data_IF_844222455172
#
_entry.id   IF_844222455172
#
_cell.length_a   1.000
_cell.length_b   1.000
_cell.length_c   1.000
_cell.angle_alpha   90.00
_cell.angle_beta   90.00
_cell.angle_gamma   90.00
#
_symmetry.space_group_name_H-M   'P 1'
#
loop_
_entity.id
_entity.type
_entity.pdbx_description
1 polymer ?
#
# COMPACT_ATOMS: atom_id res chain seq x y z
N UNK A 1 36.62 5.06 32.31
CA UNK A 1 35.53 5.39 32.76
C UNK A 1 34.88 4.89 31.36
N UNK A 2 34.13 3.55 31.32
CA UNK A 2 33.72 2.86 30.32
C UNK A 2 32.53 2.61 30.46
N UNK A 3 31.40 2.55 29.82
CA UNK A 3 30.10 2.16 29.79
C UNK A 3 29.73 0.72 29.94
N UNK A 4 28.98 0.07 30.06
CA UNK A 4 28.75 -1.26 30.60
C UNK A 4 28.52 -1.83 29.57
N UNK A 5 28.35 -3.24 28.86
CA UNK A 5 27.80 -4.41 28.23
C UNK A 5 26.78 -5.28 28.79
N UNK A 6 25.72 -4.29 28.93
CA UNK A 6 24.48 -4.93 29.11
C UNK A 6 22.83 -5.02 28.64
N UNK A 7 22.59 -5.63 27.62
CA UNK A 7 21.18 -4.99 26.54
C UNK A 7 21.24 -6.43 25.98
N UNK A 8 21.81 -7.71 26.12
CA UNK A 8 21.57 -8.89 25.31
C UNK A 8 20.44 -10.39 25.70
N UNK A 9 19.14 -10.13 26.39
CA UNK A 9 19.01 -11.27 27.34
C UNK A 9 17.17 -11.37 27.01
N UNK A 10 16.50 -10.40 26.84
CA UNK A 10 15.03 -10.26 27.22
C UNK A 10 14.08 -11.00 26.08
N UNK A 11 14.74 -11.40 24.86
CA UNK A 11 13.79 -11.74 23.39
C UNK A 11 13.33 -13.06 23.95
N UNK A 12 13.28 -13.64 24.55
CA UNK A 12 13.51 -15.46 24.65
C UNK A 12 12.07 -15.97 25.43
N UNK A 13 10.73 -14.97 26.12
CA UNK A 13 10.00 -15.82 26.48
C UNK A 13 8.70 -15.61 26.03
N UNK A 14 8.36 -15.16 25.20
CA UNK A 14 6.66 -14.74 24.99
C UNK A 14 6.74 -16.23 23.30
N UNK A 15 6.92 -17.46 23.85
CA UNK A 15 6.56 -18.42 23.49
C UNK A 15 5.89 -19.10 24.13
N UNK A 16 5.05 -18.73 24.52
CA UNK A 16 3.78 -19.71 25.40
C UNK A 16 2.51 -19.53 24.09
N UNK A 17 2.91 -20.37 23.02
CA UNK A 17 1.57 -20.98 22.75
C UNK A 17 0.81 -21.66 23.12
N UNK A 18 -0.20 -21.10 23.36
CA UNK A 18 -1.97 -21.68 24.25
C UNK A 18 -2.01 -22.59 22.68
N UNK A 19 -2.12 -23.38 22.83
CA UNK A 19 -2.77 -24.86 22.08
C UNK A 19 -4.06 -25.01 22.42
N UNK A 20 -4.93 -23.84 21.93
CA UNK A 20 -6.19 -23.63 21.54
C UNK A 20 -6.67 -24.85 20.76
N UNK A 21 -7.68 -25.73 21.17
CA UNK A 21 -8.17 -27.02 20.59
C UNK A 21 -8.31 -26.48 18.96
N UNK A 22 -7.91 -26.31 18.25
CA UNK A 22 -8.62 -25.82 16.61
C UNK A 22 -9.18 -27.31 16.19
N UNK A 23 -10.71 -26.69 16.12
CA UNK A 23 -11.99 -27.76 15.61
C UNK A 23 -11.61 -27.41 14.35
N UNK A 24 -10.95 -28.42 13.33
CA UNK A 24 -10.98 -28.37 12.01
C UNK A 24 -12.07 -28.46 11.29
N UNK A 25 -12.85 -27.10 10.92
CA UNK A 25 -13.80 -27.24 10.55
C UNK A 25 -12.69 -26.73 8.87
N UNK A 26 -13.74 -28.20 7.58
CA UNK A 26 -13.39 -28.08 6.85
C UNK A 26 -13.22 -26.21 6.32
N UNK A 27 -11.62 -26.25 5.44
CA UNK A 27 -12.22 -24.53 5.03
C UNK A 27 -12.67 -24.52 3.79
N UNK A 28 -13.29 -23.19 4.02
CA UNK A 28 -14.50 -22.46 2.75
C UNK A 28 -13.65 -22.82 1.83
N UNK A 29 -13.92 -23.39 0.78
CA UNK A 29 -13.40 -22.97 -1.21
C UNK A 29 -13.28 -21.65 -1.07
N UNK A 30 -13.73 -20.91 -1.00
CA UNK A 30 -13.74 -19.48 -1.47
C UNK A 30 -12.68 -18.35 -0.22
N UNK A 31 -12.36 -19.18 0.71
CA UNK A 31 -11.57 -18.99 1.59
C UNK A 31 -10.03 -19.36 1.13
N UNK A 32 -9.73 -20.51 0.73
CA UNK A 32 -8.73 -21.02 -0.13
C UNK A 32 -8.33 -20.32 -1.07
N UNK A 33 -9.17 -19.98 -1.56
CA UNK A 33 -9.28 -19.48 -3.10
C UNK A 33 -8.57 -18.26 -2.68
N UNK A 34 -9.20 -17.22 -1.88
CA UNK A 34 -8.83 -15.71 -1.68
C UNK A 34 -7.05 -15.50 -1.17
N UNK A 35 -7.01 -16.78 0.30
CA UNK A 35 -5.67 -17.00 0.47
C UNK A 35 -4.56 -17.08 -0.30
N UNK A 36 -5.02 -18.31 -1.54
CA UNK A 36 -4.18 -18.39 -2.52
C UNK A 36 -3.92 -16.82 -3.30
N UNK A 37 -5.02 -15.86 -3.62
CA UNK A 37 -4.70 -14.60 -4.31
C UNK A 37 -3.87 -13.79 -3.60
N UNK A 38 -4.07 -13.99 -2.61
CA UNK A 38 -3.37 -12.82 -1.10
C UNK A 38 -1.88 -13.14 -1.82
N UNK A 39 -1.67 -14.55 -1.03
CA UNK A 39 0.17 -14.94 -1.18
C UNK A 39 0.27 -14.81 -2.41
N UNK A 40 0.04 -14.85 -3.64
CA UNK A 40 0.32 -14.63 -5.18
C UNK A 40 0.25 -13.60 -5.54
N UNK A 41 -0.19 -12.23 -4.89
CA UNK A 41 -0.04 -10.60 -4.87
C UNK A 41 1.14 -9.97 -3.94
N UNK A 42 1.55 -10.72 -2.67
CA UNK A 42 2.36 -10.31 -1.69
C UNK A 42 3.35 -10.25 -2.90
N UNK A 43 4.33 -9.75 -2.54
CA UNK A 43 5.49 -9.26 -3.54
C UNK A 43 6.40 -8.36 -2.71
N UNK A 44 7.45 -8.49 -2.73
CA UNK A 44 8.51 -7.99 -0.97
C UNK A 44 9.02 -6.24 -1.88
N UNK A 45 8.72 -5.60 -1.14
CA UNK A 45 9.04 -3.99 -0.81
C UNK A 45 9.98 -3.68 -2.37
N UNK A 46 10.93 -4.40 -2.18
CA UNK A 46 11.54 -4.13 -4.03
C UNK A 46 11.09 -4.68 -5.36
N UNK A 47 10.48 -5.51 -5.48
CA UNK A 47 9.61 -5.97 -6.21
C UNK A 47 8.75 -5.03 -6.74
N UNK A 48 8.09 -4.32 -5.59
CA UNK A 48 6.76 -3.49 -5.83
C UNK A 48 7.37 -2.14 -6.22
N UNK A 49 8.78 -1.59 -6.03
CA UNK A 49 9.28 -0.22 -6.53
C UNK A 49 9.18 -0.84 -8.36
N UNK A 50 9.36 -2.03 -8.69
CA UNK A 50 9.53 -2.60 -9.86
C UNK A 50 8.53 -1.81 -10.85
N UNK A 51 7.48 -1.85 -10.24
CA UNK A 51 6.03 -1.87 -10.79
C UNK A 51 5.82 -0.42 -11.85
N UNK A 52 5.66 -0.33 -12.68
CA UNK A 52 6.01 1.11 -13.58
C UNK A 52 4.72 1.73 -13.21
N UNK A 53 3.28 1.54 -12.75
CA UNK A 53 2.30 2.20 -12.73
C UNK A 53 2.10 2.32 -10.96
N UNK A 54 2.29 3.69 -10.96
CA UNK A 54 2.01 4.01 -9.71
C UNK A 54 0.95 3.70 -8.49
N UNK A 55 -0.49 3.32 -9.68
CA UNK A 55 -1.74 3.30 -8.72
C UNK A 55 -1.25 1.49 -8.43
N UNK A 56 -0.67 0.87 -9.60
CA UNK A 56 -0.89 -0.45 -9.08
C UNK A 56 0.10 -0.51 -7.76
N UNK A 57 1.31 0.13 -7.86
CA UNK A 57 2.16 0.40 -6.88
C UNK A 57 1.71 0.17 -5.33
N UNK A 58 0.77 1.57 -5.23
CA UNK A 58 -0.28 1.72 -3.99
C UNK A 58 -1.47 -0.16 -3.99
N UNK A 59 -1.92 -0.59 -4.46
CA UNK A 59 -2.55 -1.81 -4.36
C UNK A 59 -1.51 -2.66 -3.79
N UNK A 60 -0.70 -2.96 -4.86
CA UNK A 60 0.34 -4.12 -4.19
C UNK A 60 0.83 -3.60 -2.84
N UNK A 61 1.11 -2.86 -2.42
CA UNK A 61 1.35 -1.85 -0.95
C UNK A 61 0.52 -2.17 0.10
N UNK A 62 -0.64 -2.18 0.16
CA UNK A 62 -1.85 -2.21 0.05
C UNK A 62 -2.59 -3.92 0.75
N UNK A 63 -2.14 -4.44 -0.70
CA UNK A 63 -2.34 -6.36 -0.53
C UNK A 63 -1.24 -6.60 0.75
N UNK A 64 0.12 -5.84 0.79
CA UNK A 64 1.08 -6.65 1.67
C UNK A 64 0.52 -5.85 2.88
N UNK A 65 0.45 -4.85 3.39
CA UNK A 65 0.05 -4.46 4.53
C UNK A 65 -1.63 -4.84 5.35
N UNK A 66 -2.23 -5.51 4.22
CA UNK A 66 -3.10 -6.03 4.82
C UNK A 66 -3.21 -7.56 4.69
N UNK A 67 -1.85 -8.65 4.30
CA UNK A 67 -1.68 -9.55 4.28
C UNK A 67 -0.83 -9.69 5.62
N UNK A 68 -0.29 -8.80 5.80
CA UNK A 68 0.50 -8.74 7.48
C UNK A 68 -0.35 -8.38 8.58
N UNK A 69 -1.46 -7.96 8.60
CA UNK A 69 -2.57 -7.82 9.64
C UNK A 69 -3.61 -9.00 9.23
N UNK A 70 -3.51 -9.64 9.90
CA UNK A 70 -4.79 -10.99 10.37
C UNK A 70 -6.10 -10.86 10.49
N UNK A 71 -6.28 -9.76 11.05
CA UNK A 71 -7.64 -9.17 11.03
C UNK A 71 -8.38 -8.54 10.32
N UNK A 72 -7.89 -7.77 9.56
CA UNK A 72 -8.07 -7.49 8.01
C UNK A 72 -7.94 -8.57 6.82
N UNK A 73 -7.41 -9.34 6.96
CA UNK A 73 -7.29 -10.72 5.88
C UNK A 73 -8.17 -11.32 6.14
N UNK A 74 -8.45 -11.31 7.52
CA UNK A 74 -9.87 -12.46 7.52
C UNK A 74 -11.08 -12.02 7.32
N UNK A 75 -11.04 -10.59 7.57
CA UNK A 75 -12.35 -9.85 7.13
C UNK A 75 -12.66 -9.38 5.58
N UNK A 76 -11.36 -9.22 5.12
CA UNK A 76 -11.24 -9.35 3.31
C UNK A 76 -11.93 -10.83 2.85
N UNK A 77 -11.32 -11.91 3.50
CA UNK A 77 -11.68 -13.47 3.41
C UNK A 77 -13.17 -13.76 3.97
N UNK A 78 -13.63 -13.04 4.63
CA UNK A 78 -15.47 -13.26 4.82
C UNK A 78 -15.89 -12.64 3.78
N UNK A 79 -15.69 -11.40 3.34
CA UNK A 79 -16.55 -10.72 2.55
C UNK A 79 -16.37 -11.25 1.24
N UNK A 80 -15.17 -11.68 0.74
CA UNK A 80 -14.76 -12.18 -0.37
C UNK A 80 -15.67 -13.63 -0.41
N UNK A 81 -15.82 -14.67 0.23
CA UNK A 81 -16.69 -15.73 0.63
C UNK A 81 -18.41 -15.42 1.09
N UNK A 82 -18.59 -14.71 1.38
CA UNK A 82 -20.18 -14.42 1.65
C UNK A 82 -20.75 -13.18 0.51
N UNK A 83 -19.75 -13.01 -0.29
CA UNK A 83 -20.50 -11.67 -1.13
C UNK A 83 -20.23 -11.65 -2.49
N UNK A 84 -20.79 -12.44 -3.68
CA UNK A 84 -20.96 -12.76 -4.19
C UNK A 84 -20.64 -11.73 -5.48
N UNK A 85 -21.48 -10.27 -5.22
CA UNK A 85 -21.00 -9.38 -6.31
C UNK A 85 -19.24 -8.78 -5.80
N UNK A 86 -18.69 -9.06 -4.81
CA UNK A 86 -17.53 -8.51 -4.66
C UNK A 86 -16.61 -9.61 -4.95
N UNK A 87 -17.05 -11.20 -4.75
CA UNK A 87 -16.10 -12.11 -5.24
C UNK A 87 -16.03 -11.75 -6.44
N UNK A 88 -17.27 -11.63 -7.36
CA UNK A 88 -16.84 -10.69 -8.91
C UNK A 88 -16.01 -10.53 -9.18
N UNK A 89 -16.20 -9.01 -8.65
CA UNK A 89 -15.06 -7.90 -8.95
C UNK A 89 -13.71 -7.85 -8.62
N UNK A 90 -13.79 -8.95 -7.56
CA UNK A 90 -11.95 -9.37 -6.95
C UNK A 90 -11.54 -10.16 -7.81
N UNK A 91 -12.00 -10.90 -8.21
CA UNK A 91 -11.56 -11.85 -9.30
C UNK A 91 -10.82 -10.82 -10.48
N UNK A 92 -11.51 -10.25 -11.18
CA UNK A 92 -11.17 -9.10 -11.76
C UNK A 92 -9.85 -8.50 -11.77
N UNK A 93 -10.21 -7.91 -10.56
CA UNK A 93 -8.69 -6.85 -9.79
C UNK A 93 -7.70 -7.63 -9.83
N UNK A 94 -8.04 -9.13 -9.13
CA UNK A 94 -6.99 -10.20 -8.69
C UNK A 94 -6.20 -10.77 -10.23
N UNK A 95 -7.36 -10.54 -10.99
CA UNK A 95 -6.35 -11.20 -12.46
C UNK A 95 -5.77 -10.32 -13.34
N UNK A 96 -6.03 -9.18 -12.71
CA UNK A 96 -4.92 -7.90 -13.38
C UNK A 96 -4.21 -8.41 -12.76
N UNK A 97 -4.23 -8.26 -11.15
CA UNK A 97 -2.73 -7.60 -10.77
C UNK A 97 -1.72 -8.90 -10.77
N UNK A 98 -2.57 -10.61 -10.77
CA UNK A 98 -1.90 -11.45 -10.95
C UNK A 98 -0.60 -10.86 -12.38
N UNK A 99 -1.01 -10.89 -13.55
CA UNK A 99 -0.53 -10.39 -14.65
C UNK A 99 0.85 -10.08 -13.88
N UNK A 100 0.54 -8.52 -13.50
CA UNK A 100 2.00 -7.43 -13.20
C UNK A 100 2.32 -8.37 -12.32
N UNK A 101 1.95 -9.09 -10.73
CA UNK A 101 2.85 -9.61 -10.40
C UNK A 101 3.96 -10.53 -11.14
N UNK A 102 3.21 -11.38 -12.08
CA UNK A 102 4.19 -12.39 -12.71
C UNK A 102 5.38 -11.81 -13.50
N UNK A 103 5.04 -10.61 -13.78
CA UNK A 103 5.74 -9.68 -14.75
C UNK A 103 6.42 -9.36 -14.01
N UNK A 104 6.77 -9.08 -12.75
CA UNK A 104 7.74 -8.16 -11.83
C UNK A 104 8.80 -9.07 -11.38
N UNK A 105 8.01 -10.41 -11.19
CA UNK A 105 9.12 -11.39 -10.65
C UNK A 105 9.64 -11.97 -11.46
N UNK A 106 9.56 -11.78 -13.46
CA UNK A 106 10.78 -12.05 -14.37
C UNK A 106 11.55 -11.27 -14.16
N UNK A 107 11.29 -9.38 -13.58
CA UNK A 107 12.12 -8.81 -13.88
C UNK A 107 12.91 -9.11 -12.43
N UNK A 108 12.64 -9.10 -11.04
CA UNK A 108 13.23 -9.14 -9.97
C UNK A 108 14.33 -9.90 -10.11
N UNK A 109 14.47 -10.78 -11.21
CA UNK A 109 15.77 -12.10 -11.05
C UNK A 109 16.56 -11.20 -11.76
N UNK A 110 16.64 -10.41 -12.51
CA UNK A 110 17.42 -9.25 -13.59
C UNK A 110 18.24 -7.86 -12.06
N UNK A 111 17.38 -7.70 -11.50
CA UNK A 111 17.61 -6.63 -10.47
C UNK A 111 18.40 -7.45 -9.09
N UNK A 112 17.94 -8.46 -8.93
CA UNK A 112 18.94 -9.53 -7.90
C UNK A 112 20.19 -9.79 -7.96
N UNK A 113 20.70 -10.02 -9.47
CA UNK A 113 21.88 -10.08 -9.51
C UNK A 113 23.30 -9.10 -9.06
N UNK A 114 23.06 -8.04 -8.53
CA UNK A 114 23.68 -6.79 -7.58
C UNK A 114 23.67 -7.17 -6.00
N UNK A 115 23.53 -8.40 -5.35
CA UNK A 115 23.22 -9.20 -4.45
C UNK A 115 24.54 -8.57 -3.39
N UNK A 116 24.80 -7.72 -3.30
CA UNK A 116 25.88 -7.18 -1.97
C UNK A 116 24.77 -7.49 -0.76
N UNK A 117 25.00 -7.58 0.40
CA UNK A 117 23.92 -8.32 1.55
C UNK A 117 23.56 -6.94 2.28
N UNK A 118 24.31 -6.14 2.02
CA UNK A 118 24.50 -4.26 2.52
C UNK A 118 22.85 -4.13 2.01
N UNK A 119 21.65 -3.49 3.24
CA UNK A 119 20.80 -3.31 3.05
C UNK A 119 20.56 -1.50 2.65
N UNK A 120 21.90 -1.15 2.06
CA UNK A 120 22.23 0.06 1.32
C UNK A 120 20.87 -0.16 -0.06
N UNK A 121 20.81 -1.53 -0.61
CA UNK A 121 20.32 -1.30 -2.01
C UNK A 121 18.68 -1.29 -1.78
N UNK A 122 18.13 -1.76 -0.92
CA UNK A 122 17.01 -1.37 -0.67
C UNK A 122 16.28 -0.21 -0.87
N UNK A 123 17.13 1.00 -0.32
CA UNK A 123 17.59 2.20 -0.41
C UNK A 123 17.69 2.52 -1.36
N UNK A 124 18.64 2.70 -1.95
CA UNK A 124 19.14 2.93 -3.31
C UNK A 124 17.30 2.82 -4.25
N UNK A 125 17.23 1.47 -4.49
CA UNK A 125 16.14 1.29 -5.56
C UNK A 125 14.82 2.40 -4.66
N UNK A 126 14.58 2.71 -3.76
CA UNK A 126 13.48 3.22 -3.69
C UNK A 126 13.94 5.01 -3.51
N UNK A 127 14.81 5.54 -3.13
CA UNK A 127 15.41 6.84 -3.49
C UNK A 127 15.34 6.94 -5.70
N UNK A 128 16.10 6.10 -6.37
CA UNK A 128 15.69 5.50 -7.85
C UNK A 128 14.80 6.09 -8.36
N UNK A 129 13.48 5.31 -7.70
CA UNK A 129 12.07 5.27 -7.80
C UNK A 129 11.25 6.41 -7.58
N UNK A 130 11.95 7.13 -6.58
CA UNK A 130 11.74 8.77 -6.83
C UNK A 130 12.23 9.69 -7.56
N UNK A 131 13.16 9.59 -7.94
CA UNK A 131 13.67 10.21 -8.97
C UNK A 131 12.50 10.06 -10.03
N UNK A 132 12.95 8.48 -10.47
CA UNK A 132 11.93 8.65 -11.59
C UNK A 132 11.03 8.91 -11.59
N UNK A 133 9.73 8.74 -10.45
CA UNK A 133 8.27 9.12 -10.40
C UNK A 133 8.55 11.10 -10.47
N UNK A 134 9.70 11.58 -10.32
CA UNK A 134 9.85 13.12 -10.15
C UNK A 134 9.86 13.40 -11.43
N UNK A 135 10.56 12.31 -12.55
CA UNK A 135 10.86 12.58 -14.14
C UNK A 135 9.61 12.25 -14.78
N UNK A 136 9.05 11.38 -14.91
CA UNK A 136 7.72 10.74 -15.20
C UNK A 136 6.43 11.26 -14.38
N UNK A 137 6.30 13.30 -15.43
CA UNK A 137 5.53 13.86 -15.35
C UNK A 137 3.84 13.44 -15.37
N UNK A 138 3.55 12.85 -16.19
CA UNK A 138 2.73 12.49 -16.99
C UNK A 138 2.20 11.12 -15.35
N UNK A 139 2.89 10.37 -14.83
CA UNK A 139 2.53 9.43 -14.29
C UNK A 139 2.62 8.30 -15.04
N UNK A 140 2.71 8.26 -16.41
CA UNK A 140 2.25 6.68 -17.28
C UNK A 140 2.91 5.57 -16.67
N UNK A 141 4.24 5.83 -15.75
CA UNK A 141 5.12 4.65 -15.84
C UNK A 141 6.23 4.16 -16.55
N UNK A 142 6.63 5.37 -17.62
CA UNK A 142 7.46 5.23 -18.66
C UNK A 142 7.99 6.95 -18.55
N UNK A 143 9.30 7.05 -18.65
CA UNK A 143 10.40 8.17 -19.22
C UNK A 143 10.41 8.23 -20.58
N UNK A 144 9.52 9.48 -20.99
CA UNK A 144 9.95 10.05 -22.35
C UNK A 144 11.19 10.64 -23.19
N UNK A 145 11.55 10.63 -24.08
CA UNK A 145 12.33 11.84 -24.47
C UNK A 145 12.37 13.26 -24.33
N UNK A 146 10.69 13.57 -24.34
CA UNK A 146 10.80 14.96 -23.92
C UNK A 146 10.50 15.04 -22.26
N UNK A 147 9.94 14.33 -21.56
CA UNK A 147 10.08 14.54 -19.88
C UNK A 147 11.27 14.53 -19.36
N UNK A 148 13.10 13.46 -19.98
CA UNK A 148 13.83 13.29 -20.19
C UNK A 148 14.12 14.75 -20.10
N UNK A 149 14.30 15.16 -21.37
CA UNK A 149 15.18 16.51 -21.80
C UNK A 149 14.59 18.16 -20.94
N UNK A 150 13.13 17.75 -20.61
CA UNK A 150 12.81 18.83 -19.45
C UNK A 150 13.07 18.88 -18.34
N UNK A 151 13.75 17.45 -17.71
CA UNK A 151 13.75 17.18 -16.13
C UNK A 151 15.21 17.81 -16.16
N UNK A 152 15.65 19.38 -15.40
CA UNK A 152 16.97 19.65 -15.22
C UNK A 152 17.62 18.94 -14.42
N UNK A 153 17.15 18.25 -13.29
CA UNK A 153 17.83 17.84 -12.20
C UNK A 153 18.14 16.29 -12.93
N UNK A 154 17.59 15.35 -13.90
CA UNK A 154 18.46 14.58 -14.17
C UNK A 154 19.83 14.86 -15.36
N UNK A 155 19.56 16.02 -15.90
CA UNK A 155 20.10 16.73 -16.73
C UNK A 155 21.56 16.65 -15.93
N UNK A 156 21.52 17.58 -14.95
CA UNK A 156 22.74 17.59 -14.07
C UNK A 156 23.07 16.61 -13.69
N UNK A 157 22.98 15.80 -13.59
CA UNK A 157 23.74 14.06 -13.18
C UNK A 157 23.53 13.15 -14.65
N UNK A 158 23.41 13.64 -15.70
CA UNK A 158 23.57 12.94 -16.94
C UNK A 158 24.81 13.55 -17.46
N UNK A 159 25.00 15.22 -17.18
CA UNK A 159 25.61 15.76 -18.44
C UNK A 159 27.14 15.58 -18.16
N UNK A 160 28.04 14.48 -18.71
CA UNK A 160 29.39 15.04 -17.97
C UNK A 160 29.82 16.02 -18.29
N UNK A 161 29.63 17.13 -19.66
CA UNK A 161 30.15 18.09 -19.98
C UNK A 161 29.09 19.14 -20.30
N UNK A 162 29.39 20.22 -19.52
CA UNK A 162 28.80 21.50 -18.93
C UNK A 162 28.29 22.83 -21.09
N UNK A 163 28.50 22.11 -21.73
CA UNK A 163 28.59 22.22 -22.90
C UNK A 163 27.63 21.38 -23.99
N UNK A 164 27.08 20.36 -23.42
CA UNK A 164 26.24 19.42 -24.36
C UNK A 164 24.98 19.94 -24.10
N UNK A 165 24.06 20.01 -25.01
CA UNK A 165 22.69 20.62 -24.94
C UNK A 165 21.74 19.72 -24.55
N UNK A 166 20.61 19.71 -23.27
CA UNK A 166 19.64 19.04 -22.70
C UNK A 166 19.16 17.72 -23.95
N UNK A 167 19.15 18.04 -25.19
CA UNK A 167 18.59 17.49 -26.08
C UNK A 167 19.73 16.05 -26.49
N UNK A 168 21.11 16.27 -26.53
CA UNK A 168 21.67 15.73 -27.01
C UNK A 168 22.29 14.19 -25.71
N UNK A 169 21.89 15.03 -24.02
CA UNK A 169 22.32 14.28 -23.77
C UNK A 169 20.79 13.43 -23.10
N UNK A 170 19.92 14.05 -23.10
CA UNK A 170 18.95 12.97 -23.78
C UNK A 170 19.03 12.31 -24.67
N UNK A 171 19.04 12.08 -25.80
CA UNK A 171 19.38 11.35 -27.04
C UNK A 171 20.44 10.43 -26.53
N UNK A 172 21.29 10.67 -25.83
CA UNK A 172 22.38 9.97 -25.16
C UNK A 172 22.36 8.65 -23.91
N UNK A 173 21.12 9.17 -23.51
CA UNK A 173 20.63 8.37 -21.99
C UNK A 173 20.09 7.96 -22.41
N UNK A 174 18.93 7.80 -23.30
CA UNK A 174 17.68 7.43 -24.31
C UNK A 174 18.53 6.00 -24.82
N UNK A 175 19.97 6.18 -25.66
CA UNK A 175 20.37 5.19 -26.57
C UNK A 175 20.97 4.09 -25.40
N UNK A 176 21.11 4.73 -24.15
CA UNK A 176 22.12 3.80 -23.17
C UNK A 176 20.82 3.30 -22.49
N UNK A 177 19.46 3.70 -21.69
CA UNK A 177 18.52 3.37 -21.11
C UNK A 177 17.66 2.23 -22.02
N UNK A 178 17.41 2.84 -23.28
CA UNK A 178 16.10 1.86 -23.98
C UNK A 178 16.42 1.05 -24.58
N UNK A 179 16.91 -0.22 -23.88
CA UNK A 179 17.08 -1.18 -24.53
C UNK A 179 16.18 -2.09 -25.34
N UNK A 180 14.83 -1.97 -25.34
CA UNK A 180 13.98 -2.29 -26.20
C UNK A 180 13.89 -1.75 -27.55
N UNK A 181 13.27 0.05 -27.13
CA UNK A 181 13.93 0.77 -27.80
C UNK A 181 12.48 0.86 -28.51
N UNK A 182 11.67 0.91 -27.46
CA UNK A 182 10.29 1.04 -27.81
C UNK A 182 9.95 3.01 -27.48
N UNK A 183 11.06 3.79 -26.92
CA UNK A 183 11.49 5.16 -27.32
C UNK A 183 10.73 5.71 -25.76
N UNK A 184 10.67 4.69 -24.83
CA UNK A 184 9.94 4.87 -23.42
C UNK A 184 11.14 4.51 -22.29
N UNK A 185 11.52 5.12 -21.33
CA UNK A 185 12.73 4.26 -20.32
C UNK A 185 11.89 3.69 -19.55
N UNK A 186 11.33 2.24 -19.39
CA UNK A 186 11.07 1.67 -17.61
C UNK A 186 11.88 1.93 -16.72
N UNK A 187 10.90 1.77 -15.40
CA UNK A 187 12.12 1.94 -14.62
C UNK A 187 13.08 0.87 -14.19
N UNK A 188 12.95 -0.33 -14.82
CA UNK A 188 14.12 -1.57 -14.99
C UNK A 188 15.03 -0.96 -15.58
N UNK A 189 14.80 -0.48 -16.78
CA UNK A 189 15.50 -0.06 -18.22
C UNK A 189 16.48 1.49 -17.36
N UNK A 190 16.06 2.53 -16.73
CA UNK A 190 16.62 3.58 -15.74
C UNK A 190 17.59 2.89 -14.59
N UNK A 191 17.24 2.03 -13.38
CA UNK A 191 17.85 1.26 -12.64
C UNK A 191 19.48 0.91 -13.06
N UNK A 192 19.06 0.16 -14.54
CA UNK A 192 20.42 -0.34 -15.08
C UNK A 192 20.81 0.08 -15.86
N UNK A 193 20.27 1.21 -16.08
CA UNK A 193 21.49 2.16 -16.78
C UNK A 193 21.92 3.47 -15.91
N UNK A 194 21.67 3.51 -14.74
CA UNK A 194 22.65 4.12 -13.69
C UNK A 194 23.28 3.42 -12.69
N UNK A 195 22.93 1.65 -12.43
CA UNK A 195 24.46 0.85 -12.43
C UNK A 195 25.41 0.66 -13.26
N UNK A 196 24.96 0.68 -14.82
CA UNK A 196 26.17 0.32 -15.46
C UNK A 196 26.73 2.20 -15.69
N UNK A 197 26.57 3.11 -14.92
CA UNK A 197 26.84 4.39 -15.34
C UNK A 197 27.71 4.75 -13.63
N UNK A 198 28.22 3.61 -12.95
CA UNK A 198 29.28 3.56 -11.75
C UNK A 198 30.56 3.11 -12.12
N UNK A 199 30.66 3.23 -13.66
CA UNK A 199 32.05 3.63 -14.45
C UNK A 199 32.29 5.18 -13.95
N UNK A 200 31.54 5.84 -13.52
CA UNK A 200 32.10 7.54 -13.68
C UNK A 200 31.95 8.31 -11.81
N UNK A 201 33.05 8.29 -11.67
CA UNK A 201 32.76 8.70 -9.83
C UNK A 201 32.47 9.69 -9.31
N UNK A 202 31.65 10.03 -9.84
CA UNK A 202 30.70 10.96 -9.24
C UNK A 202 29.21 10.77 -8.80
N UNK A 203 28.40 9.80 -8.77
CA UNK A 203 27.17 9.58 -8.17
C UNK A 203 26.97 8.85 -6.77
N UNK A 204 27.34 9.68 -5.98
CA UNK A 204 27.66 9.74 -4.83
C UNK A 204 26.59 11.19 -4.18
N UNK A 205 25.70 11.20 -4.88
CA UNK A 205 24.49 12.58 -5.39
C UNK A 205 23.17 11.73 -5.61
N UNK A 206 23.18 10.78 -5.93
CA UNK A 206 21.15 9.94 -5.89
C UNK A 206 20.15 11.58 -5.05
N UNK A 207 20.89 11.15 -3.76
CA UNK A 207 20.01 11.71 -3.01
C UNK A 207 20.23 13.26 -2.62
N UNK A 208 21.34 13.89 -3.03
CA UNK A 208 21.59 14.92 -3.44
C UNK A 208 20.57 15.91 -4.73
N UNK A 209 20.47 15.05 -5.81
CA UNK A 209 19.61 15.57 -6.64
C UNK A 209 18.16 15.18 -6.91
N UNK A 210 17.53 14.19 -5.64
CA UNK A 210 16.76 14.20 -4.89
C UNK A 210 16.27 15.04 -4.10
N UNK A 211 17.24 15.78 -3.08
CA UNK A 211 16.99 16.73 -2.26
C UNK A 211 16.96 18.20 -3.28
N UNK A 212 17.54 18.47 -4.26
CA UNK A 212 17.63 19.54 -5.20
C UNK A 212 16.02 19.64 -6.15
N UNK A 213 15.35 17.91 -6.44
CA UNK A 213 14.23 18.54 -6.89
C UNK A 213 13.32 18.65 -6.02
N UNK A 214 13.41 18.12 -4.68
CA UNK A 214 12.02 18.12 -3.88
C UNK A 214 11.61 19.80 -3.58
N UNK A 215 13.54 20.52 -3.09
CA UNK A 215 13.21 21.88 -3.38
C UNK A 215 12.71 22.64 -3.61
N UNK A 216 12.59 22.24 -5.09
CA UNK A 216 12.05 22.83 -6.53
C UNK A 216 10.32 23.01 -6.38
N UNK A 217 10.19 22.01 -5.83
CA UNK A 217 8.81 21.67 -6.44
C UNK A 217 7.76 22.20 -5.38
N UNK A 218 8.36 22.17 -4.19
CA UNK A 218 7.94 23.17 -2.68
C UNK A 218 7.00 24.39 -3.26
N UNK A 219 7.52 25.02 -4.74
CA UNK A 219 7.23 26.53 -4.80
C UNK A 219 5.78 26.40 -5.23
N UNK A 220 5.34 25.18 -5.89
CA UNK A 220 4.51 25.57 -6.70
C UNK A 220 3.23 24.95 -6.44
N UNK A 221 2.92 24.24 -5.25
CA UNK A 221 1.41 23.72 -4.54
C UNK A 221 1.03 24.55 -3.84
N UNK A 222 0.45 25.70 -4.72
CA UNK A 222 -0.81 26.04 -3.81
C UNK A 222 -1.74 26.74 -4.99
N UNK A 223 -2.90 26.85 -5.63
CA UNK A 223 -3.71 27.02 -5.72
C UNK A 223 -5.24 26.30 -6.30
N UNK A 224 -5.84 25.18 -5.65
CA UNK A 224 -6.73 24.48 -5.87
C UNK A 224 -8.20 25.18 -5.51
N UNK A 225 -8.63 25.99 -6.48
CA UNK A 225 -9.89 27.15 -5.86
C UNK A 225 -10.96 26.44 -6.13
N UNK A 226 -11.63 26.05 -4.62
CA UNK A 226 -12.55 25.02 -4.73
C UNK A 226 -13.55 26.09 -5.03
N UNK A 227 -14.69 25.76 -6.79
CA UNK A 227 -15.87 26.07 -6.97
C UNK A 227 -16.97 25.98 -6.12
N UNK A 228 -17.67 26.78 -5.21
CA UNK A 228 -18.78 26.04 -4.30
C UNK A 228 -19.64 26.38 -5.31
N UNK A 229 -20.65 24.87 -5.83
CA UNK A 229 -21.80 25.05 -7.15
C UNK A 229 -22.69 23.96 -6.66
N UNK A 230 -23.64 24.26 -6.47
CA UNK A 230 -25.54 23.98 -6.52
C UNK A 230 -25.42 22.71 -6.31
N UNK A 231 -26.03 21.88 -5.35
CA UNK A 231 -26.54 20.67 -5.06
C UNK A 231 -26.06 19.21 -6.19
N UNK A 232 -24.49 19.24 -6.00
CA UNK A 232 -23.75 18.69 -6.48
C UNK A 232 -23.84 16.84 -5.91
N UNK A 233 -23.89 16.26 -6.48
CA UNK A 233 -23.67 14.34 -5.75
C UNK A 233 -22.17 14.62 -5.61
N UNK A 234 -21.71 14.25 -4.34
CA UNK A 234 -20.11 13.99 -3.99
C UNK A 234 -19.75 13.04 -4.75
N UNK A 235 -18.51 13.57 -4.72
CA UNK A 235 -17.58 12.61 -5.92
C UNK A 235 -17.18 11.58 -4.78
N UNK A 236 -17.30 10.32 -5.40
CA UNK A 236 -16.79 9.36 -5.32
C UNK A 236 -15.36 9.20 -3.66
N UNK A 237 -14.76 10.08 -4.28
CA UNK A 237 -13.66 10.51 -3.55
C UNK A 237 -14.09 11.60 -1.89
N UNK A 238 -15.06 12.24 -2.35
CA UNK A 238 -15.52 12.67 -0.65
C UNK A 238 -16.79 11.94 -0.16
N UNK A 239 -17.34 10.88 -0.83
CA UNK A 239 -17.77 9.76 -0.38
C UNK A 239 -17.21 8.63 0.33
N UNK A 240 -15.65 8.23 0.05
CA UNK A 240 -15.24 7.37 0.44
C UNK A 240 -14.44 8.50 1.98
N UNK A 241 -13.73 8.89 1.54
CA UNK A 241 -13.55 10.20 2.35
C UNK A 241 -14.75 10.36 4.12
N UNK A 242 -16.01 10.40 3.75
CA UNK A 242 -16.67 10.73 4.41
C UNK A 242 -17.19 8.97 5.50
N UNK A 243 -16.93 8.09 4.51
CA UNK A 243 -16.82 6.35 5.19
C UNK A 243 -15.89 6.36 5.99
N UNK A 244 -14.75 6.91 5.77
CA UNK A 244 -13.19 6.74 6.72
C UNK A 244 -13.58 7.33 7.91
N UNK A 245 -13.54 8.75 7.54
CA UNK A 245 -13.96 9.28 9.05
C UNK A 245 -15.06 8.74 10.22
N UNK A 246 -16.53 8.02 9.35
CA UNK A 246 -17.09 7.60 9.56
C UNK A 246 -16.88 6.30 10.53
N UNK A 247 -16.24 5.41 9.93
CA UNK A 247 -15.49 4.01 10.40
C UNK A 247 -14.66 4.49 11.97
N UNK A 248 -13.91 5.57 11.52
CA UNK A 248 -12.88 6.40 12.90
C UNK A 248 -14.41 7.03 14.01
N UNK A 249 -15.25 7.13 13.54
CA UNK A 249 -15.77 7.40 14.50
C UNK A 249 -16.59 6.29 15.79
N UNK A 250 -16.75 5.32 14.26
CA UNK A 250 -17.66 4.07 15.19
C UNK A 250 -16.51 3.53 15.83
N UNK A 251 -15.27 3.63 15.91
CA UNK A 251 -14.08 3.29 16.66
C UNK A 251 -14.71 4.11 18.01
N UNK A 252 -14.76 5.10 18.05
CA UNK A 252 -14.92 6.06 19.46
C UNK A 252 -16.75 5.87 20.41
N UNK A 253 -17.30 5.62 19.41
CA UNK A 253 -19.08 4.93 19.94
C UNK A 253 -18.78 3.68 20.83
N UNK A 254 -18.43 2.65 19.47
CA UNK A 254 -17.62 1.22 20.30
C UNK A 254 -16.60 1.24 21.92
N UNK A 255 -16.29 2.27 21.52
CA UNK A 255 -14.51 2.53 22.80
C UNK A 255 -13.19 1.85 22.76
N UNK A 256 -13.20 1.34 21.06
CA UNK A 256 -12.07 0.90 20.46
C UNK A 256 -10.85 1.94 19.97
N UNK A 257 -11.03 3.65 20.72
CA UNK A 257 -9.72 4.05 20.59
C UNK A 257 -8.80 4.15 21.37
N UNK A 258 -7.84 4.57 20.16
CA UNK A 258 -6.54 4.88 20.93
C UNK A 258 -6.37 5.34 22.27
N UNK A 259 -6.20 4.88 23.55
CA UNK A 259 -6.64 5.51 24.59
C UNK A 259 -6.01 7.15 24.80
N UNK A 260 -6.83 7.90 25.59
CA UNK A 260 -6.00 9.06 25.85
C UNK A 260 -5.12 9.29 26.80
N UNK A 261 -4.22 9.61 26.21
CA UNK A 261 -2.41 9.01 27.00
C UNK A 261 -2.70 9.51 28.93
N UNK A 262 -3.22 9.09 28.99
CA UNK A 262 -3.97 8.54 31.08
C UNK A 262 -3.60 7.75 31.38
N UNK A 263 -2.53 6.85 30.75
CA UNK A 263 -1.39 6.26 32.05
C UNK A 263 -2.23 5.31 32.75
N UNK A 264 -3.19 4.59 32.54
CA UNK A 264 -3.19 3.32 33.74
C UNK A 264 -2.76 2.54 32.39
N UNK A 265 -1.90 1.17 32.95
CA UNK A 265 -1.41 0.37 32.06
C UNK A 265 -2.59 -1.12 32.32
N UNK A 266 -3.33 -0.91 32.24
CA UNK A 266 -4.63 -2.15 32.07
C UNK A 266 -5.09 -1.69 30.64
N UNK A 267 -4.53 -3.39 30.17
CA UNK A 267 -5.08 -2.99 28.53
C UNK A 267 -6.51 -3.19 28.46
N UNK A 268 -7.45 -2.46 28.39
CA UNK A 268 -8.55 -2.20 28.16
C UNK A 268 -9.09 -2.73 26.87
N UNK A 269 -9.27 -4.02 27.13
CA UNK A 269 -9.87 -5.12 25.97
C UNK A 269 -10.86 -4.31 25.43
N UNK A 270 -11.19 -4.04 23.17
CA UNK A 270 -12.05 -3.61 23.06
C UNK A 270 -13.45 -4.08 23.03
N UNK A 271 -14.53 -3.69 23.28
CA UNK A 271 -15.84 -4.49 23.42
C UNK A 271 -16.37 -5.08 22.53
N UNK A 272 -15.32 -4.93 21.08
CA UNK A 272 -15.86 -5.74 20.15
C UNK A 272 -14.97 -7.08 19.87
N UNK A 273 -13.70 -6.68 21.11
CA UNK A 273 -12.76 -8.20 20.81
C UNK A 273 -13.24 -9.35 22.03
N UNK A 274 -13.68 -8.31 23.32
CA UNK A 274 -14.61 -9.61 24.18
C UNK A 274 -15.74 -9.87 23.88
N UNK A 275 -16.69 -9.41 22.65
CA UNK A 275 -17.62 -10.33 22.27
C UNK A 275 -17.79 -11.28 21.21
N UNK A 276 -16.50 -10.81 20.45
CA UNK A 276 -15.78 -11.77 19.57
C UNK A 276 -15.37 -13.41 20.02
N UNK A 277 -15.07 -13.04 21.27
CA UNK A 277 -14.73 -14.20 22.35
C UNK A 277 -15.52 -15.23 22.14
N UNK A 278 -16.97 -14.62 22.74
CA UNK A 278 -17.82 -15.23 23.46
C UNK A 278 -18.50 -15.57 22.27
N UNK A 279 -18.93 -15.18 21.06
CA UNK A 279 -19.44 -15.30 19.97
C UNK A 279 -18.54 -16.09 18.90
N UNK A 280 -17.59 -16.00 19.07
CA UNK A 280 -16.42 -17.28 17.91
C UNK A 280 -17.47 -18.88 18.47
N UNK A 281 -17.65 -19.00 19.04
CA UNK A 281 -18.50 -20.47 19.58
C UNK A 281 -19.77 -20.91 18.54
N UNK A 282 -20.40 -20.31 17.79
CA UNK A 282 -21.76 -20.30 17.06
C UNK A 282 -20.90 -19.96 15.91
N UNK A 283 -21.07 -20.55 14.79
CA UNK A 283 -20.96 -19.99 13.62
C UNK A 283 -22.34 -18.89 12.67
N UNK A 284 -22.68 -18.16 14.19
CA UNK A 284 -23.49 -17.18 13.39
C UNK A 284 -23.02 -16.12 12.71
N UNK A 285 -24.37 -15.57 11.63
CA UNK A 285 -23.86 -14.36 10.93
C UNK A 285 -23.58 -13.24 11.36
N UNK A 286 -23.90 -12.88 12.71
CA UNK A 286 -23.82 -12.06 13.57
C UNK A 286 -21.89 -11.58 14.17
N UNK A 287 -21.59 -13.05 14.11
CA UNK A 287 -20.07 -13.02 14.29
C UNK A 287 -19.34 -12.87 13.42
N UNK A 288 -19.93 -13.37 12.09
CA UNK A 288 -19.00 -13.09 11.06
C UNK A 288 -18.97 -11.92 10.52
N UNK A 289 -20.36 -10.90 10.78
CA UNK A 289 -19.85 -9.31 10.64
C UNK A 289 -19.30 -8.66 11.40
N UNK A 290 -19.25 -8.93 12.73
CA UNK A 290 -18.22 -8.51 13.44
C UNK A 290 -16.79 -8.68 13.23
N UNK A 291 -16.86 -9.44 13.07
CA UNK A 291 -15.35 -10.21 12.80
C UNK A 291 -15.18 -9.10 11.05
N UNK A 292 -15.76 -8.64 10.71
CA UNK A 292 -15.69 -7.86 9.16
C UNK A 292 -15.49 -6.45 9.92
N UNK A 293 -16.33 -5.97 10.89
CA UNK A 293 -16.07 -4.46 11.59
C UNK A 293 -15.23 -4.64 11.72
N UNK A 294 -14.41 -5.25 13.16
CA UNK A 294 -13.02 -5.70 13.54
C UNK A 294 -11.95 -5.01 12.92
N UNK A 295 -12.13 -6.25 11.55
CA UNK A 295 -10.96 -5.91 10.52
C UNK A 295 -11.13 -4.34 9.82
N UNK A 296 -12.34 -4.23 9.79
CA UNK A 296 -12.42 -3.20 9.07
C UNK A 296 -11.74 -1.36 9.69
N UNK A 297 -12.56 -1.27 10.91
CA UNK A 297 -11.52 -0.85 12.18
C UNK A 297 -9.52 -0.51 12.08
N UNK A 298 -9.67 -1.91 12.32
CA UNK A 298 -8.09 -1.83 12.13
C UNK A 298 -7.51 -1.39 10.83
N UNK A 299 -7.83 -1.57 9.40
CA UNK A 299 -7.67 -1.51 8.12
C UNK A 299 -7.63 0.03 8.28
N UNK A 300 -8.59 0.95 8.49
CA UNK A 300 -9.16 2.02 8.57
C UNK A 300 -7.46 2.67 9.23
N UNK A 301 -7.28 2.35 9.96
CA UNK A 301 -5.42 2.99 11.06
C UNK A 301 -4.64 2.53 9.95
N UNK A 302 -4.68 1.78 8.48
CA UNK A 302 -3.73 0.93 8.20
C UNK A 302 -3.37 1.65 6.85
N UNK A 303 -2.77 3.07 6.56
CA UNK A 303 -2.18 3.69 5.31
C UNK A 303 -2.42 3.34 4.48
N UNK A 304 -1.45 2.33 4.27
CA UNK A 304 -1.54 1.80 2.83
C UNK A 304 -2.19 0.50 2.34
N UNK A 305 -3.10 0.36 3.91
CA UNK A 305 -4.97 -0.13 3.03
C UNK A 305 -5.56 0.31 2.80
N UNK A 306 -5.69 1.62 3.77
CA UNK A 306 -6.87 2.86 2.91
C UNK A 306 -6.49 3.32 1.84
N UNK A 307 -4.81 3.58 1.32
CA UNK A 307 -5.42 3.73 -0.01
C UNK A 307 -5.13 3.25 -0.78
N UNK A 308 -5.05 1.50 -1.00
CA UNK A 308 -5.39 0.77 -2.09
C UNK A 308 -6.69 0.70 -2.24
N UNK A 309 -7.39 0.84 -0.95
CA UNK A 309 -9.27 0.44 -0.81
C UNK A 309 -9.82 2.14 -1.21
N UNK A 310 -9.06 2.98 -0.99
CA UNK A 310 -9.83 4.44 -1.69
C UNK A 310 -9.52 4.24 -3.11
N UNK A 311 -8.25 3.82 -4.10
CA UNK A 311 -7.37 3.98 -5.28
C UNK A 311 -8.78 2.74 -5.91
N UNK A 312 -9.28 1.48 -5.59
CA UNK A 312 -9.98 0.40 -6.06
C UNK A 312 -11.40 1.21 -5.40
N UNK A 313 -12.15 1.50 -4.82
CA UNK A 313 -13.30 2.75 -4.75
C UNK A 313 -13.61 3.31 -6.11
N UNK A 314 -12.35 4.10 -6.41
CA UNK A 314 -12.63 5.19 -7.11
C UNK A 314 -12.06 4.67 -8.58
N UNK A 315 -11.48 3.70 -8.90
CA UNK A 315 -11.23 3.57 -10.59
C UNK A 315 -12.06 2.20 -10.83
N UNK A 316 -12.81 1.40 -9.38
CA UNK A 316 -13.38 0.27 -9.90
C UNK A 316 -15.34 0.35 -9.52
N UNK A 317 -16.01 0.81 -10.36
CA UNK A 317 -17.72 0.96 -9.88
C UNK A 317 -18.25 -0.37 -9.27
N UNK A 318 -17.96 -1.56 -9.44
CA UNK A 318 -18.72 -2.59 -9.04
C UNK A 318 -18.23 -3.09 -7.92
N UNK A 319 -16.91 -2.71 -6.96
CA UNK A 319 -16.07 -2.92 -6.09
C UNK A 319 -16.61 -1.55 -4.87
N UNK A 320 -16.85 -0.64 -5.61
CA UNK A 320 -17.49 0.90 -5.07
C UNK A 320 -18.72 0.71 -4.32
N UNK A 321 -19.81 0.58 -5.56
CA UNK A 321 -21.13 -0.73 -5.03
C UNK A 321 -20.93 -1.53 -3.97
N UNK A 322 -20.26 -2.48 -3.93
CA UNK A 322 -20.20 -3.62 -2.81
C UNK A 322 -19.18 -2.61 -1.65
N UNK A 323 -18.61 -1.67 -1.41
CA UNK A 323 -18.50 -0.85 -0.10
C UNK A 323 -19.20 -0.12 -0.16
N UNK A 324 -20.05 0.44 -0.48
CA UNK A 324 -21.32 1.13 -0.07
C UNK A 324 -22.47 0.03 0.69
N UNK A 325 -22.17 -1.19 0.29
CA UNK A 325 -23.25 -2.21 0.95
C UNK A 325 -22.69 -2.72 1.97
N UNK A 326 -21.56 -3.15 1.84
CA UNK A 326 -20.54 -3.38 2.86
C UNK A 326 -20.53 -2.48 4.27
N UNK A 327 -20.41 -1.35 3.99
CA UNK A 327 -20.58 0.15 4.77
C UNK A 327 -21.82 0.34 5.58
N UNK A 328 -23.08 -0.08 4.95
CA UNK A 328 -24.52 0.14 5.41
C UNK A 328 -24.66 -1.11 6.36
N UNK A 329 -24.10 -2.46 5.88
CA UNK A 329 -24.19 -3.82 7.06
C UNK A 329 -23.56 -3.43 7.99
N UNK A 330 -22.44 -2.70 8.12
CA UNK A 330 -21.76 -2.73 9.51
C UNK A 330 -21.97 -1.92 10.40
N UNK A 331 -22.74 -0.42 9.91
CA UNK A 331 -23.51 0.92 10.36
C UNK A 331 -24.37 0.33 11.11
N UNK A 332 -25.37 -0.79 10.61
CA UNK A 332 -26.14 -1.36 11.18
C UNK A 332 -25.74 -2.41 12.65
N UNK A 333 -25.02 -3.17 12.49
CA UNK A 333 -24.06 -3.88 13.50
C UNK A 333 -23.53 -2.76 14.69
N UNK A 334 -22.99 -1.87 14.34
CA UNK A 334 -22.30 -0.93 15.59
C UNK A 334 -23.63 -0.01 15.55
N UNK A 335 -24.90 0.44 15.25
CA UNK A 335 -26.24 1.20 16.19
C UNK A 335 -26.73 0.05 16.70
N UNK A 336 -26.60 -1.49 16.48
CA UNK A 336 -26.80 -2.43 17.90
C UNK A 336 -26.03 -2.69 18.95
N UNK A 337 -25.20 -2.69 18.64
CA UNK A 337 -24.01 -2.94 19.47
C UNK A 337 -24.20 -1.39 20.87
N UNK A 338 -23.84 -0.67 20.08
CA UNK A 338 -24.01 0.93 21.18
C UNK A 338 -25.39 0.88 21.56
N UNK A 339 -26.73 0.66 20.79
CA UNK A 339 -27.86 0.28 21.67
C UNK A 339 -27.63 -0.76 23.16
N UNK A 340 -26.84 -1.63 22.93
CA UNK A 340 -26.81 -2.76 23.87
C UNK A 340 -25.91 -2.11 24.69
N UNK A 341 -24.76 -1.52 24.39
CA UNK A 341 -23.67 -1.35 25.45
C UNK A 341 -24.55 -0.34 26.49
N UNK A 342 -25.61 0.38 25.70
CA UNK A 342 -26.37 1.86 26.69
C UNK A 342 -27.40 0.83 27.22
N UNK A 343 -27.56 0.09 27.59
CA UNK A 343 -28.99 -0.94 28.19
C UNK A 343 -28.07 -1.66 29.81
N UNK A 344 -26.68 -1.98 29.77
CA UNK A 344 -25.75 -2.63 30.44
C UNK A 344 -25.46 -1.45 31.43
#
# INVERSE_FOLDING_TARGET
MSPPVTLLVWISLFSSAAAFGATTTKPNKYEVKFNKMVSELTLTPQAVECIDSPKQRVLFRGVAAAAAEPQVRNAFGIVYGDLAPIRVAGDLVFGKLTSVAEEVRKQEGLVAATDDDDGSSAALLATSRQLFDLIDGDQSGGIDREELANSPDLMALILHNANDSNTEAADAFMKLADENRDGVISFVEFVNAIAKQDQLPQLNSVDDALAAALQSRSSDQSTTKKKRGLGLRKSPEERFEAMLDQCLQWETDLGCGPESDDTSMLEDECVVDVELELKATNNDKDGRLLQVLKGSLIGARCEPVVEALKMVYMEYSPLRLGGDIIFKLLGKVVDNQVAKANRE
#
